data_IF_489533176189
#
_entry.id   IF_489533176189
#
_cell.length_a   1.000
_cell.length_b   1.000
_cell.length_c   1.000
_cell.angle_alpha   90.00
_cell.angle_beta   90.00
_cell.angle_gamma   90.00
#
_symmetry.space_group_name_H-M   'P 1'
#
loop_
_entity.id
_entity.type
_entity.pdbx_description
1 polymer ?
#
# COMPACT_ATOMS: atom_id res chain seq x y z
N UNK A 1 35.12 22.38 -74.16
CA UNK A 1 36.74 21.88 -74.22
C UNK A 1 37.31 22.04 -72.93
N UNK A 2 38.30 21.35 -72.70
CA UNK A 2 39.07 21.79 -71.80
C UNK A 2 38.95 20.72 -70.47
N UNK A 3 39.17 19.53 -70.26
CA UNK A 3 39.44 18.31 -69.31
C UNK A 3 40.20 18.90 -68.00
N UNK A 4 40.19 18.29 -67.04
CA UNK A 4 41.43 17.76 -66.27
C UNK A 4 41.07 16.91 -65.04
N UNK A 5 40.97 15.57 -65.42
CA UNK A 5 41.46 14.85 -64.94
C UNK A 5 42.25 14.77 -63.26
N UNK A 6 42.20 13.53 -62.71
CA UNK A 6 43.03 12.96 -61.60
C UNK A 6 42.17 12.90 -60.12
N UNK A 7 42.66 11.89 -59.30
CA UNK A 7 42.30 10.60 -59.79
C UNK A 7 42.17 9.75 -58.28
N UNK A 8 41.35 8.45 -58.68
CA UNK A 8 41.56 7.04 -58.15
C UNK A 8 41.27 7.02 -56.29
N UNK A 9 40.78 6.40 -56.13
CA UNK A 9 40.61 4.76 -55.41
C UNK A 9 39.32 3.96 -55.43
N UNK A 10 39.13 2.93 -55.47
CA UNK A 10 38.75 1.63 -56.35
C UNK A 10 38.74 0.90 -54.73
N UNK A 11 37.15 0.88 -54.29
CA UNK A 11 37.04 -0.13 -52.84
C UNK A 11 35.71 -1.11 -53.61
N UNK A 12 36.67 -2.16 -53.45
CA UNK A 12 35.62 -3.66 -53.57
C UNK A 12 35.15 -4.27 -52.41
N UNK A 13 33.60 -5.05 -52.46
CA UNK A 13 32.80 -5.03 -51.21
C UNK A 13 33.46 -6.42 -50.99
N UNK A 14 33.42 -6.52 -49.58
CA UNK A 14 33.76 -7.64 -48.61
C UNK A 14 32.41 -8.59 -48.38
N UNK A 15 31.51 -9.12 -48.76
CA UNK A 15 31.31 -10.32 -47.93
C UNK A 15 31.04 -10.20 -46.50
N UNK A 16 29.57 -10.06 -46.11
CA UNK A 16 28.30 -10.26 -45.01
C UNK A 16 27.65 -11.32 -45.18
N UNK A 17 27.81 -12.62 -45.21
CA UNK A 17 26.78 -13.78 -45.54
C UNK A 17 26.90 -14.68 -44.14
N UNK A 18 28.17 -14.67 -43.44
CA UNK A 18 28.22 -15.83 -42.22
C UNK A 18 27.89 -14.60 -40.68
N UNK A 19 27.16 -13.93 -40.90
CA UNK A 19 27.25 -13.22 -39.90
C UNK A 19 25.12 -13.05 -39.27
N UNK A 20 24.66 -13.43 -40.47
CA UNK A 20 23.30 -13.51 -40.81
C UNK A 20 22.87 -15.16 -39.76
N UNK A 21 23.68 -16.37 -40.34
CA UNK A 21 23.22 -17.69 -40.48
C UNK A 21 23.28 -17.60 -38.41
N UNK A 22 24.22 -17.59 -38.06
CA UNK A 22 24.75 -17.58 -36.36
C UNK A 22 23.75 -16.73 -35.54
N UNK A 23 23.07 -15.44 -35.98
CA UNK A 23 22.48 -14.97 -35.45
C UNK A 23 20.82 -15.23 -35.42
N UNK A 24 20.21 -15.93 -36.33
CA UNK A 24 19.11 -16.89 -36.81
C UNK A 24 18.71 -17.74 -35.92
N UNK A 25 20.21 -18.36 -35.83
CA UNK A 25 19.97 -19.74 -34.97
C UNK A 25 20.40 -19.56 -33.35
N UNK A 26 20.68 -18.48 -33.01
CA UNK A 26 20.67 -17.77 -31.76
C UNK A 26 19.07 -17.70 -31.34
N UNK A 27 18.50 -17.31 -32.45
CA UNK A 27 16.86 -16.43 -32.18
C UNK A 27 16.16 -18.27 -32.31
N UNK A 28 16.00 -19.11 -32.81
CA UNK A 28 15.63 -20.12 -33.10
C UNK A 28 15.99 -20.74 -31.77
N UNK A 29 17.46 -21.18 -31.15
CA UNK A 29 17.39 -21.92 -29.73
C UNK A 29 16.63 -20.88 -28.45
N UNK A 30 16.90 -19.52 -29.00
CA UNK A 30 15.90 -18.78 -27.69
C UNK A 30 14.69 -19.17 -27.45
N UNK A 31 13.97 -19.14 -28.94
CA UNK A 31 12.68 -20.09 -29.18
C UNK A 31 12.47 -21.07 -28.25
N UNK A 32 13.02 -22.27 -28.51
CA UNK A 32 12.93 -23.55 -28.57
C UNK A 32 13.55 -23.93 -27.14
N UNK A 33 14.28 -22.97 -25.87
CA UNK A 33 14.02 -22.87 -25.02
C UNK A 33 12.65 -22.31 -24.16
N UNK A 34 12.40 -21.16 -24.82
CA UNK A 34 11.25 -20.65 -24.27
C UNK A 34 9.43 -22.18 -24.17
N UNK A 35 10.18 -22.99 -25.10
CA UNK A 35 9.52 -24.20 -25.55
C UNK A 35 9.05 -25.07 -24.48
N UNK A 36 9.83 -25.27 -23.18
CA UNK A 36 9.21 -25.78 -21.93
C UNK A 36 8.49 -24.68 -21.06
N UNK A 37 7.60 -24.45 -21.69
CA UNK A 37 6.07 -23.59 -20.82
C UNK A 37 5.87 -24.62 -19.71
N UNK A 38 5.82 -24.58 -18.70
CA UNK A 38 5.39 -24.94 -17.44
C UNK A 38 4.22 -25.93 -17.83
N UNK A 39 4.05 -26.84 -16.84
CA UNK A 39 3.24 -28.12 -17.76
C UNK A 39 1.75 -27.81 -17.09
N UNK A 40 1.65 -26.18 -16.80
CA UNK A 40 0.02 -26.23 -16.91
C UNK A 40 -0.69 -25.07 -17.46
N UNK A 41 0.31 -24.63 -18.53
CA UNK A 41 0.18 -23.16 -18.88
C UNK A 41 -0.11 -23.16 -20.30
N UNK A 42 -1.87 -22.22 -20.40
CA UNK A 42 -2.10 -22.14 -21.92
C UNK A 42 -2.30 -20.73 -22.51
N UNK A 43 -2.32 -20.85 -23.51
CA UNK A 43 -2.70 -18.83 -23.87
C UNK A 43 -4.25 -18.83 -23.96
N UNK A 44 -4.43 -18.18 -23.16
CA UNK A 44 -6.35 -17.65 -23.05
C UNK A 44 -6.14 -16.26 -23.72
N UNK A 45 -6.22 -16.04 -24.84
CA UNK A 45 -6.16 -14.13 -25.59
C UNK A 45 -7.48 -13.69 -25.04
N UNK A 46 -8.65 -14.48 -24.08
CA UNK A 46 -9.88 -13.61 -23.43
C UNK A 46 -9.62 -13.33 -22.66
N UNK A 47 -8.42 -13.45 -21.51
CA UNK A 47 -7.99 -13.81 -20.27
C UNK A 47 -7.78 -11.71 -20.02
N UNK A 48 -8.62 -11.17 -19.41
CA UNK A 48 -7.92 -9.74 -19.19
C UNK A 48 -7.65 -9.15 -17.68
N UNK A 49 -6.72 -8.70 -17.92
CA UNK A 49 -6.15 -8.03 -17.05
C UNK A 49 -4.50 -8.67 -16.40
N UNK A 50 -4.35 -9.19 -15.67
CA UNK A 50 -3.15 -9.73 -14.73
C UNK A 50 -3.64 -11.06 -14.60
N UNK A 51 -4.33 -11.86 -15.50
CA UNK A 51 -5.15 -13.22 -15.21
C UNK A 51 -4.20 -13.79 -15.48
N UNK A 52 -4.09 -15.26 -15.39
CA UNK A 52 -3.51 -16.45 -15.36
C UNK A 52 -4.25 -17.04 -16.18
N UNK A 53 -3.28 -17.77 -17.29
CA UNK A 53 -4.27 -19.00 -17.78
C UNK A 53 -3.62 -20.76 -17.32
N UNK A 54 -4.76 -21.13 -16.56
CA UNK A 54 -4.60 -22.08 -16.02
C UNK A 54 -5.29 -23.62 -17.14
N UNK A 55 -4.30 -24.42 -17.31
CA UNK A 55 -4.88 -25.49 -17.58
C UNK A 55 -5.26 -27.01 -16.96
N UNK A 56 -6.89 -27.60 -17.16
CA UNK A 56 -7.17 -28.65 -16.13
C UNK A 56 -6.29 -29.87 -16.60
N UNK A 57 -6.19 -30.64 -15.78
CA UNK A 57 -5.85 -32.00 -16.00
C UNK A 57 -6.92 -32.87 -17.02
N UNK A 58 -8.00 -32.16 -17.34
CA UNK A 58 -8.78 -32.34 -18.44
C UNK A 58 -8.53 -31.68 -19.82
N UNK A 59 -7.56 -30.94 -19.93
CA UNK A 59 -7.35 -30.35 -20.84
C UNK A 59 -7.80 -29.08 -21.16
N UNK A 60 -8.98 -28.53 -20.08
CA UNK A 60 -9.72 -27.45 -20.82
C UNK A 60 -9.18 -25.97 -20.05
N UNK A 61 -8.43 -25.09 -20.80
CA UNK A 61 -8.03 -23.73 -20.15
C UNK A 61 -8.84 -23.09 -19.46
N UNK A 62 -8.84 -22.39 -18.77
CA UNK A 62 -9.61 -21.49 -17.98
C UNK A 62 -8.98 -20.07 -17.32
N UNK A 63 -9.39 -18.90 -17.44
CA UNK A 63 -8.77 -18.04 -16.58
C UNK A 63 -8.94 -17.85 -15.30
N UNK A 64 -7.67 -17.43 -14.16
CA UNK A 64 -7.88 -17.26 -12.82
C UNK A 64 -7.78 -16.30 -12.95
N UNK A 65 -8.30 -15.15 -12.36
CA UNK A 65 -8.51 -13.94 -12.02
C UNK A 65 -7.89 -13.52 -10.67
N UNK A 66 -7.35 -11.97 -10.49
CA UNK A 66 -6.78 -10.89 -9.74
C UNK A 66 -7.60 -10.74 -8.99
N UNK A 67 -7.13 -10.38 -7.89
CA UNK A 67 -8.61 -9.79 -6.90
C UNK A 67 -9.44 -9.35 -7.11
N UNK A 68 -8.89 -7.70 -8.07
CA UNK A 68 -10.29 -6.92 -8.14
C UNK A 68 -11.04 -7.67 -9.53
N UNK A 69 -11.13 -8.89 -9.99
CA UNK A 69 -12.13 -8.92 -11.09
C UNK A 69 -12.64 -10.45 -10.87
N UNK A 70 -13.47 -10.69 -11.80
CA UNK A 70 -14.33 -11.81 -12.07
C UNK A 70 -15.05 -12.16 -13.24
N UNK A 71 -15.87 -12.73 -13.62
CA UNK A 71 -16.26 -13.39 -14.72
C UNK A 71 -15.46 -14.70 -14.96
N UNK A 72 -15.79 -15.32 -16.85
CA UNK A 72 -14.74 -16.07 -17.38
C UNK A 72 -14.04 -16.04 -17.56
N UNK A 73 -13.62 -14.51 -17.65
CA UNK A 73 -12.73 -13.94 -18.50
C UNK A 73 -11.85 -12.87 -17.58
N UNK A 74 -12.47 -13.14 -16.52
CA UNK A 74 -11.89 -12.21 -15.68
C UNK A 74 -12.10 -10.55 -16.47
N UNK A 75 -13.22 -10.34 -17.22
CA UNK A 75 -14.10 -8.79 -17.97
C UNK A 75 -14.56 -8.21 -16.75
N UNK A 76 -14.98 -8.17 -15.44
CA UNK A 76 -16.19 -8.30 -14.58
C UNK A 76 -15.01 -7.54 -13.95
N UNK A 77 -15.11 -6.22 -13.38
CA UNK A 77 -14.27 -5.42 -12.04
C UNK A 77 -15.11 -5.68 -11.38
N UNK A 78 -14.79 -6.22 -9.97
CA UNK A 78 -15.32 -6.30 -8.58
C UNK A 78 -15.73 -5.06 -8.01
N UNK A 79 -15.07 -3.78 -8.27
CA UNK A 79 -14.93 -2.64 -8.01
C UNK A 79 -14.99 -1.80 -9.20
N UNK A 80 -16.44 -1.14 -9.33
CA UNK A 80 -16.87 -0.19 -10.41
C UNK A 80 -16.75 1.30 -9.78
N UNK A 81 -15.52 2.00 -10.52
CA UNK A 81 -14.84 3.54 -10.21
C UNK A 81 -16.30 4.07 -11.46
N UNK A 82 -16.87 5.07 -11.60
CA UNK A 82 -17.03 6.18 -12.01
C UNK A 82 -16.26 6.55 -12.94
N UNK A 83 -17.16 7.37 -14.14
CA UNK A 83 -16.14 7.80 -15.16
C UNK A 83 -15.50 9.38 -14.99
N UNK A 84 -15.88 10.00 -13.88
CA UNK A 84 -15.28 11.20 -13.27
C UNK A 84 -14.56 11.31 -12.08
N UNK A 85 -14.03 12.02 -11.61
CA UNK A 85 -13.65 11.92 -10.25
C UNK A 85 -14.63 12.49 -9.47
N UNK A 86 -15.00 11.81 -8.30
CA UNK A 86 -15.77 12.31 -6.99
C UNK A 86 -14.45 11.69 -5.47
N UNK A 87 -14.93 13.06 -4.82
CA UNK A 87 -14.38 12.93 -3.54
C UNK A 87 -13.97 11.57 -3.03
N UNK A 88 -15.12 10.39 -3.45
CA UNK A 88 -14.71 9.42 -2.20
C UNK A 88 -14.14 8.05 -3.15
N UNK A 89 -14.18 8.01 -4.29
CA UNK A 89 -13.73 7.05 -5.18
C UNK A 89 -12.87 6.32 -4.88
N UNK A 90 -11.19 7.03 -4.51
CA UNK A 90 -10.14 6.62 -4.36
C UNK A 90 -10.03 7.09 -2.80
N UNK A 91 -10.12 5.63 -2.11
CA UNK A 91 -10.28 5.63 -0.76
C UNK A 91 -8.54 5.74 -0.15
N UNK A 92 -8.20 5.74 1.33
CA UNK A 92 -6.40 5.71 2.20
C UNK A 92 -5.34 6.80 1.27
N UNK A 93 -6.61 7.83 0.84
CA UNK A 93 -5.47 8.80 0.57
C UNK A 93 -5.18 8.72 -0.77
N UNK A 94 -5.75 7.90 -1.77
CA UNK A 94 -5.67 7.62 -3.19
C UNK A 94 -6.09 8.80 -3.82
N UNK A 95 -5.25 8.68 -4.95
CA UNK A 95 -5.43 10.09 -6.13
C UNK A 95 -5.88 9.97 -7.33
N UNK A 96 -7.06 10.63 -7.17
CA UNK A 96 -7.83 10.23 -8.66
C UNK A 96 -7.58 11.10 -9.66
N UNK A 97 -7.30 10.32 -10.82
CA UNK A 97 -7.56 10.75 -12.22
C UNK A 97 -8.39 10.38 -13.05
N UNK A 98 -9.42 10.77 -13.73
CA UNK A 98 -10.19 10.86 -15.13
C UNK A 98 -10.02 10.27 -16.39
N UNK A 99 -9.69 9.08 -16.40
CA UNK A 99 -9.56 7.87 -17.32
C UNK A 99 -10.98 8.06 -18.74
N UNK A 100 -10.35 7.57 -19.37
CA UNK A 100 -11.18 7.42 -20.98
C UNK A 100 -12.14 6.75 -20.78
N UNK A 101 -12.79 5.84 -20.23
CA UNK A 101 -13.54 4.97 -19.63
C UNK A 101 -14.01 4.74 -18.30
N UNK A 102 -13.39 4.59 -17.57
CA UNK A 102 -13.85 4.72 -16.28
C UNK A 102 -11.99 5.44 -15.14
N UNK A 103 -12.25 6.12 -14.23
CA UNK A 103 -11.48 6.97 -13.52
C UNK A 103 -10.52 6.08 -13.23
N UNK A 104 -9.16 6.10 -12.92
CA UNK A 104 -8.03 5.51 -12.07
C UNK A 104 -7.52 6.39 -10.67
N UNK A 105 -7.92 5.01 -10.08
CA UNK A 105 -7.20 5.54 -8.61
C UNK A 105 -5.79 5.31 -8.31
N UNK A 106 -4.83 6.21 -7.88
CA UNK A 106 -3.49 6.26 -7.39
C UNK A 106 -3.08 5.50 -5.82
N UNK A 107 -2.67 4.88 -5.93
CA UNK A 107 -3.28 3.91 -4.37
C UNK A 107 -1.47 4.89 -3.22
N UNK A 108 -2.04 5.22 -2.83
CA UNK A 108 -0.29 5.38 -1.43
C UNK A 108 0.15 3.96 -1.12
N UNK A 109 1.24 4.16 -1.04
CA UNK A 109 2.43 3.16 -1.08
C UNK A 109 1.84 1.69 -0.34
N UNK A 110 1.26 2.03 1.12
CA UNK A 110 0.86 0.63 1.63
C UNK A 110 -0.36 0.64 0.80
N UNK A 111 -1.36 1.11 0.02
CA UNK A 111 -2.51 0.66 -0.26
C UNK A 111 -2.47 -0.06 -1.76
N UNK A 112 -3.74 -0.52 -2.02
CA UNK A 112 -4.26 -1.65 -3.21
C UNK A 112 -5.19 -1.92 -3.29
N UNK A 113 -6.02 -2.14 -4.83
CA UNK A 113 -7.04 -2.56 -5.36
C UNK A 113 -7.51 -1.42 -5.97
N UNK A 114 -8.58 -1.60 -6.82
CA UNK A 114 -9.33 -0.73 -8.17
C UNK A 114 -9.14 0.87 -7.01
N UNK A 115 -9.96 0.67 -6.08
CA UNK A 115 -10.16 1.95 -5.27
C UNK A 115 -9.63 2.23 -4.02
N UNK A 116 -7.99 1.79 -3.77
CA UNK A 116 -7.38 1.46 -3.00
C UNK A 116 -7.94 1.20 -1.33
N UNK A 117 -8.92 0.84 -1.58
CA UNK A 117 -9.37 0.12 -0.22
C UNK A 117 -8.78 -0.90 1.26
N UNK A 118 -7.42 -1.54 0.29
CA UNK A 118 -6.97 -2.53 0.85
C UNK A 118 -5.46 -2.06 1.15
N UNK A 119 -4.86 -3.00 2.35
CA UNK A 119 -4.11 -2.56 2.59
C UNK A 119 -2.63 -3.86 1.83
N UNK A 120 -1.86 -3.03 1.07
CA UNK A 120 -0.55 -4.42 0.59
C UNK A 120 -0.48 -5.12 1.63
N UNK A 121 0.18 -6.25 0.94
CA UNK A 121 1.36 -7.02 1.69
C UNK A 121 2.77 -6.71 0.54
N UNK A 122 3.89 -6.33 1.81
CA UNK A 122 5.10 -6.09 1.39
C UNK A 122 5.71 -7.66 1.91
N UNK A 123 6.89 -7.72 0.81
CA UNK A 123 7.89 -9.34 0.46
C UNK A 123 8.82 -8.87 0.53
N UNK A 124 10.10 -8.68 1.71
CA UNK A 124 11.63 -7.85 1.21
C UNK A 124 12.09 -9.77 0.86
N UNK A 125 12.51 -9.39 -0.42
CA UNK A 125 13.25 -10.23 -1.21
C UNK A 125 14.87 -9.65 -1.25
N UNK A 126 15.76 -10.96 -0.83
CA UNK A 126 17.48 -10.82 -1.28
C UNK A 126 17.73 -12.30 -2.04
N UNK A 127 18.35 -11.69 -2.94
CA UNK A 127 19.08 -12.43 -4.09
C UNK A 127 20.46 -12.02 -4.40
N UNK A 128 21.20 -13.25 -5.07
CA UNK A 128 22.30 -12.63 -5.50
C UNK A 128 21.68 -12.49 -7.38
N UNK A 129 22.10 -11.53 -7.57
CA UNK A 129 21.79 -11.16 -9.39
C UNK A 129 22.60 -11.82 -10.34
N UNK A 130 21.18 -12.11 -11.36
CA UNK A 130 22.35 -13.23 -12.40
C UNK A 130 21.55 -12.77 -13.73
N UNK A 131 22.17 -12.80 -14.64
CA UNK A 131 22.27 -12.31 -15.89
C UNK A 131 22.23 -13.62 -17.10
N UNK A 132 21.41 -14.30 -17.42
CA UNK A 132 21.69 -14.91 -18.36
C UNK A 132 22.36 -16.27 -17.83
N UNK A 133 21.93 -16.10 -16.78
CA UNK A 133 22.56 -17.41 -16.16
C UNK A 133 23.83 -17.04 -15.63
N UNK A 134 24.52 -16.15 -15.92
CA UNK A 134 25.89 -15.36 -15.55
C UNK A 134 25.90 -14.48 -13.77
N UNK A 135 26.51 -14.90 -13.29
CA UNK A 135 26.61 -13.99 -11.75
C UNK A 135 26.93 -12.38 -12.53
N UNK A 136 26.17 -11.65 -12.13
CA UNK A 136 26.46 -10.08 -12.78
C UNK A 136 28.08 -9.67 -11.54
N UNK A 137 29.05 -8.93 -12.58
CA UNK A 137 29.72 -8.69 -12.27
C UNK A 137 29.86 -7.07 -11.67
N UNK A 138 30.03 -7.10 -10.32
CA UNK A 138 30.36 -5.68 -9.32
C UNK A 138 30.88 -4.73 -10.45
N UNK A 139 32.17 -4.85 -11.15
CA UNK A 139 33.17 -4.00 -11.47
C UNK A 139 33.09 -4.02 -12.82
N UNK A 140 32.25 -4.83 -13.70
CA UNK A 140 31.94 -4.17 -15.35
C UNK A 140 30.74 -3.38 -14.87
N UNK A 141 29.65 -3.40 -14.24
CA UNK A 141 28.76 -2.71 -14.49
C UNK A 141 28.77 -0.90 -14.02
N UNK A 142 27.72 -0.64 -14.99
CA UNK A 142 27.71 1.30 -15.36
C UNK A 142 26.59 0.80 -13.72
N UNK A 143 26.83 1.26 -12.73
CA UNK A 143 26.30 1.14 -11.51
C UNK A 143 25.06 2.03 -11.14
N UNK A 144 24.37 2.12 -12.31
CA UNK A 144 23.18 3.03 -12.71
C UNK A 144 21.76 2.18 -11.45
N UNK A 145 21.45 2.39 -10.37
CA UNK A 145 20.41 1.89 -9.84
C UNK A 145 18.82 1.36 -10.89
N UNK A 146 19.07 2.33 -11.68
CA UNK A 146 17.83 1.98 -13.13
C UNK A 146 18.13 0.35 -13.72
N UNK A 147 19.17 0.05 -13.44
CA UNK A 147 19.81 -1.25 -14.65
C UNK A 147 19.67 -2.58 -13.70
N UNK A 148 20.38 -1.91 -12.20
CA UNK A 148 20.14 -3.30 -11.30
C UNK A 148 18.44 -3.22 -10.95
N UNK A 149 17.81 -2.43 -10.81
CA UNK A 149 16.24 -3.02 -10.60
C UNK A 149 15.49 -2.99 -12.07
N UNK A 150 15.96 -2.98 -12.77
CA UNK A 150 15.06 -3.97 -14.39
C UNK A 150 15.79 -5.21 -13.97
N UNK A 151 16.61 -5.31 -14.05
CA UNK A 151 17.25 -7.28 -14.37
C UNK A 151 17.34 -7.58 -12.91
N UNK A 152 16.37 -6.98 -11.73
CA UNK A 152 16.44 -7.93 -10.39
C UNK A 152 15.00 -8.20 -10.72
N UNK A 153 13.93 -6.74 -10.95
CA UNK A 153 12.67 -6.91 -11.39
C UNK A 153 11.69 -7.82 -12.18
N UNK A 154 12.87 -8.15 -13.41
CA UNK A 154 12.34 -8.90 -14.05
C UNK A 154 12.65 -10.31 -13.70
N UNK A 155 13.91 -10.82 -13.18
CA UNK A 155 13.56 -11.89 -12.62
C UNK A 155 12.79 -12.22 -11.94
N UNK A 156 12.56 -11.70 -10.63
CA UNK A 156 11.47 -11.83 -9.70
C UNK A 156 9.94 -12.02 -10.45
N UNK A 157 10.15 -10.88 -11.10
CA UNK A 157 8.57 -11.09 -11.76
C UNK A 157 8.13 -12.24 -12.71
N UNK A 158 9.67 -12.56 -13.32
CA UNK A 158 9.46 -13.91 -14.43
C UNK A 158 9.21 -15.07 -13.32
N UNK A 159 9.95 -15.08 -12.51
CA UNK A 159 10.06 -16.13 -11.14
C UNK A 159 8.23 -15.87 -11.01
N UNK A 160 8.07 -15.04 -9.83
CA UNK A 160 6.60 -15.00 -9.31
C UNK A 160 5.76 -15.46 -10.35
N UNK A 161 5.71 -15.36 -11.28
CA UNK A 161 4.47 -15.64 -12.98
C UNK A 161 4.32 -16.61 -13.33
N UNK A 162 5.76 -17.40 -12.95
CA UNK A 162 6.02 -18.38 -13.69
C UNK A 162 5.72 -19.74 -12.53
N UNK A 163 5.98 -18.70 -11.15
CA UNK A 163 5.02 -20.43 -9.60
C UNK A 163 3.90 -20.82 -10.33
N UNK A 164 3.58 -22.32 -9.49
CA UNK A 164 2.94 -22.81 -9.35
C UNK A 164 1.04 -22.55 -8.61
N UNK A 165 1.54 -21.67 -7.86
CA UNK A 165 0.15 -20.83 -6.72
C UNK A 165 -0.50 -19.98 -7.64
N UNK A 166 -1.44 -20.24 -8.02
CA UNK A 166 -2.31 -19.13 -8.86
C UNK A 166 -2.68 -17.72 -8.20
N UNK A 167 -2.42 -17.92 -6.89
CA UNK A 167 -3.55 -16.90 -6.11
C UNK A 167 -1.77 -15.91 -5.98
N UNK A 168 -0.81 -16.49 -5.38
CA UNK A 168 0.14 -15.61 -5.15
C UNK A 168 0.94 -14.72 -6.57
N UNK A 169 0.62 -15.50 -8.01
CA UNK A 169 1.00 -14.60 -9.21
C UNK A 169 0.02 -13.62 -9.66
N UNK A 170 -1.18 -14.19 -9.44
CA UNK A 170 -2.03 -12.49 -9.58
C UNK A 170 -1.97 -12.03 -8.65
N UNK A 171 -1.90 -12.18 -7.22
CA UNK A 171 -1.55 -11.22 -6.38
C UNK A 171 -0.65 -10.39 -6.34
N UNK A 172 0.28 -10.78 -7.13
CA UNK A 172 2.03 -9.35 -7.52
C UNK A 172 1.51 -8.40 -8.10
N UNK A 173 1.87 -7.28 -7.71
CA UNK A 173 1.15 -5.92 -8.02
C UNK A 173 2.74 -5.13 -8.66
N UNK A 174 3.63 -5.24 -7.78
CA UNK A 174 5.00 -4.20 -8.23
C UNK A 174 6.16 -5.03 -7.13
N UNK A 175 7.35 -4.30 -7.95
CA UNK A 175 8.71 -5.00 -7.56
C UNK A 175 9.39 -3.81 -7.30
N UNK A 176 9.99 -2.81 -6.01
CA UNK A 176 11.20 -2.13 -6.17
C UNK A 176 12.33 -2.32 -5.61
N UNK A 177 13.72 -2.42 -6.26
CA UNK A 177 14.68 -2.04 -5.84
C UNK A 177 14.98 -1.52 -4.59
N UNK A 178 15.23 -1.92 -3.19
CA UNK A 178 15.58 -0.87 -1.83
C UNK A 178 17.11 -1.04 -2.33
N UNK A 179 18.26 -2.09 -2.35
CA UNK A 179 19.30 -1.97 -1.67
C UNK A 179 20.22 -2.73 -2.83
N UNK A 180 21.06 -2.63 -2.84
CA UNK A 180 22.20 -3.97 -3.46
C UNK A 180 23.59 -3.43 -3.14
N UNK A 181 24.25 -4.44 -3.11
CA UNK A 181 25.60 -4.08 -2.43
C UNK A 181 26.73 -5.45 -2.54
N UNK A 182 28.01 -5.47 -2.86
CA UNK A 182 29.10 -6.40 -3.25
C UNK A 182 29.12 -7.33 -2.48
N UNK A 183 28.90 -8.12 -3.09
CA UNK A 183 29.35 -9.97 -2.99
C UNK A 183 30.41 -10.62 -3.28
N UNK A 184 31.10 -11.56 -3.10
CA UNK A 184 32.37 -12.87 -3.14
C UNK A 184 30.93 -13.79 -3.01
N UNK A 185 31.19 -14.59 -4.40
CA UNK A 185 30.77 -15.91 -4.58
C UNK A 185 31.63 -16.48 -5.23
N UNK A 186 32.28 -18.10 -4.73
CA UNK A 186 33.48 -18.49 -4.89
C UNK A 186 34.91 -17.30 -4.92
N UNK A 187 35.19 -16.96 -6.07
CA UNK A 187 36.45 -16.22 -6.57
C UNK A 187 35.70 -15.32 -7.47
N UNK A 188 34.34 -14.91 -8.02
CA UNK A 188 33.68 -13.64 -8.67
C UNK A 188 33.07 -12.72 -7.47
N UNK A 189 33.70 -11.40 -7.90
CA UNK A 189 32.74 -10.22 -7.63
C UNK A 189 31.06 -9.49 -7.88
N UNK A 190 30.17 -10.43 -7.50
CA UNK A 190 28.56 -10.23 -7.62
C UNK A 190 28.36 -9.12 -6.85
N UNK A 191 26.86 -9.22 -7.40
CA UNK A 191 25.78 -8.01 -7.15
C UNK A 191 25.05 -8.88 -6.39
N UNK A 192 24.48 -8.62 -4.93
CA UNK A 192 23.64 -9.13 -4.36
C UNK A 192 22.11 -7.94 -4.16
N UNK A 193 21.22 -8.13 -4.59
CA UNK A 193 20.04 -7.42 -4.21
C UNK A 193 18.97 -7.49 -3.19
N UNK A 194 18.29 -6.50 -3.33
CA UNK A 194 17.01 -6.87 -2.24
C UNK A 194 15.84 -5.93 -2.69
N UNK A 195 15.00 -6.50 -3.18
CA UNK A 195 13.95 -5.87 -3.80
C UNK A 195 12.82 -6.18 -2.43
N UNK A 196 11.84 -4.90 -2.59
CA UNK A 196 10.35 -4.93 -1.84
C UNK A 196 9.18 -5.25 -2.97
N UNK A 197 8.53 -6.43 -2.83
CA UNK A 197 7.44 -6.89 -3.48
C UNK A 197 6.29 -6.79 -2.89
N UNK A 198 5.67 -5.36 -3.96
CA UNK A 198 4.30 -5.26 -3.60
C UNK A 198 2.86 -6.60 -4.16
N UNK A 199 1.97 -6.74 -2.91
CA UNK A 199 0.98 -7.96 -3.15
C UNK A 199 -0.19 -7.60 -3.44
N UNK A 200 -1.57 -7.44 -3.84
CA UNK A 200 -2.73 -7.72 -3.36
C UNK A 200 -3.34 -8.34 -3.01
N UNK A 201 -3.32 -8.63 -1.25
CA UNK A 201 -3.80 -10.12 -0.90
C UNK A 201 -5.26 -10.21 -1.26
N UNK A 202 -6.15 -9.44 -1.68
CA UNK A 202 -7.77 -9.68 -1.91
C UNK A 202 -8.20 -9.61 -0.64
N UNK A 203 -8.74 -10.59 -0.17
CA UNK A 203 -9.78 -10.79 0.99
C UNK A 203 -8.86 -12.27 1.61
N UNK A 204 -7.91 -12.74 1.87
CA UNK A 204 -6.93 -13.80 1.70
C UNK A 204 -5.41 -13.38 1.93
N UNK A 205 -5.03 -12.46 3.19
CA UNK A 205 -3.49 -12.08 3.21
C UNK A 205 -2.70 -13.19 3.75
N UNK A 206 -3.22 -14.36 3.83
CA UNK A 206 -2.65 -15.70 4.70
C UNK A 206 -2.15 -16.43 3.39
N UNK A 207 -2.44 -16.38 2.44
CA UNK A 207 -1.62 -16.97 1.50
C UNK A 207 -0.54 -15.90 0.89
N UNK A 208 -0.14 -15.17 1.28
CA UNK A 208 1.03 -14.18 0.99
C UNK A 208 1.83 -13.93 2.18
N UNK A 209 2.21 -15.24 3.11
CA UNK A 209 3.14 -15.42 4.32
C UNK A 209 4.30 -15.88 3.07
N UNK A 210 5.26 -15.74 3.96
CA UNK A 210 6.52 -15.69 3.30
C UNK A 210 6.91 -17.18 3.01
N UNK A 211 6.60 -18.16 4.02
CA UNK A 211 6.68 -19.43 3.25
C UNK A 211 6.06 -19.96 2.20
N UNK A 212 4.41 -19.49 1.77
CA UNK A 212 4.47 -20.08 0.94
C UNK A 212 4.95 -19.02 -0.50
N UNK A 213 5.37 -18.09 -0.55
CA UNK A 213 5.79 -16.92 -1.31
C UNK A 213 7.34 -17.91 -1.92
N UNK A 214 8.13 -17.83 -0.39
CA UNK A 214 9.53 -18.32 -0.60
C UNK A 214 9.07 -19.89 -2.00
N UNK A 215 7.72 -20.92 -1.09
CA UNK A 215 8.32 -22.30 -2.13
C UNK A 215 7.24 -22.01 -3.32
N UNK A 216 6.62 -20.88 -3.51
CA UNK A 216 6.41 -20.70 -5.05
C UNK A 216 7.47 -20.24 -5.64
N UNK A 217 8.26 -19.26 -5.54
CA UNK A 217 9.43 -19.01 -6.01
C UNK A 217 10.50 -20.25 -6.59
N UNK A 218 10.74 -20.46 -5.54
CA UNK A 218 11.57 -21.71 -5.55
C UNK A 218 10.98 -23.25 -6.25
N UNK A 219 9.94 -23.29 -6.37
CA UNK A 219 8.91 -24.19 -7.10
C UNK A 219 8.94 -23.64 -8.86
N UNK A 220 9.30 -22.29 -8.86
CA UNK A 220 8.75 -21.54 -10.16
C UNK A 220 9.60 -22.58 -11.28
N UNK A 221 9.54 -22.44 -12.61
CA UNK A 221 9.88 -23.04 -13.69
C UNK A 221 11.04 -22.37 -14.19
N UNK A 222 10.99 -20.90 -13.84
CA UNK A 222 11.75 -19.83 -14.02
C UNK A 222 12.80 -20.42 -12.65
N UNK A 223 14.10 -20.97 -12.82
CA UNK A 223 14.67 -20.49 -12.09
C UNK A 223 15.90 -19.45 -11.69
N UNK A 224 15.86 -18.75 -10.30
CA UNK A 224 16.45 -17.49 -10.28
C UNK A 224 17.41 -18.55 -9.05
N UNK A 225 18.68 -18.47 -10.61
CA UNK A 225 19.73 -19.68 -10.11
C UNK A 225 19.73 -20.00 -8.65
N UNK A 226 19.67 -21.19 -7.96
CA UNK A 226 19.98 -21.48 -6.54
C UNK A 226 21.09 -22.37 -6.82
N UNK A 227 22.68 -21.69 -6.66
CA UNK A 227 23.40 -22.23 -6.86
C UNK A 227 23.69 -22.53 -5.04
N UNK A 228 24.27 -23.45 -5.24
CA UNK A 228 23.94 -24.94 -3.67
C UNK A 228 24.36 -24.60 -2.58
N UNK A 229 25.00 -23.16 -2.15
CA UNK A 229 25.65 -22.36 -1.10
C UNK A 229 24.98 -21.41 -0.28
N UNK A 230 23.94 -20.84 -0.79
CA UNK A 230 23.42 -19.23 -0.59
C UNK A 230 21.50 -18.70 -0.93
N UNK A 231 21.23 -18.75 -0.16
CA UNK A 231 19.60 -19.27 -0.08
C UNK A 231 19.26 -17.91 -0.50
N UNK A 232 17.63 -17.40 -1.27
CA UNK A 232 17.15 -16.37 -1.62
C UNK A 232 16.36 -16.45 -0.10
N UNK A 233 16.61 -15.09 0.36
CA UNK A 233 16.08 -14.54 1.34
C UNK A 233 14.59 -14.15 1.41
N UNK A 234 13.48 -14.28 1.56
CA UNK A 234 12.37 -14.09 1.81
C UNK A 234 11.37 -14.09 2.97
N UNK A 235 11.25 -12.99 3.44
CA UNK A 235 10.63 -12.37 4.17
C UNK A 235 9.16 -11.69 4.18
N UNK A 236 8.52 -11.69 5.29
CA UNK A 236 7.24 -10.62 5.14
C UNK A 236 7.93 -9.33 5.79
N UNK A 237 7.82 -8.12 5.48
CA UNK A 237 7.93 -6.90 6.09
C UNK A 237 7.07 -6.22 6.44
N UNK A 238 7.93 -6.23 8.22
CA UNK A 238 7.07 -5.89 9.10
C UNK A 238 7.41 -3.95 8.59
N UNK A 239 5.93 -2.80 8.63
CA UNK A 239 5.66 -1.73 8.29
C UNK A 239 6.21 -1.04 9.15
N UNK A 240 5.40 -2.05 10.33
CA UNK A 240 5.47 -0.95 11.51
C UNK A 240 6.90 -0.97 12.33
N UNK A 241 7.73 -2.01 12.59
CA UNK A 241 9.04 -1.58 12.86
C UNK A 241 9.80 -1.08 12.11
N UNK A 242 9.69 -0.58 10.79
CA UNK A 242 10.40 0.44 9.90
C UNK A 242 9.75 1.56 10.00
N UNK A 243 8.52 2.16 10.81
CA UNK A 243 8.04 3.42 10.66
C UNK A 243 7.47 3.96 9.56
N UNK A 244 7.52 2.86 8.16
CA UNK A 244 6.48 3.49 7.05
C UNK A 244 5.13 3.39 7.05
N UNK A 245 4.82 2.98 8.09
CA UNK A 245 3.00 3.08 8.14
C UNK A 245 2.43 4.39 8.02
N UNK A 246 0.96 4.24 7.81
CA UNK A 246 0.13 5.19 7.98
C UNK A 246 -0.87 5.65 9.02
N UNK A 247 -0.65 4.83 10.54
CA UNK A 247 -1.38 5.54 11.06
C UNK A 247 -1.51 6.34 11.89
N UNK A 248 -2.47 7.06 12.38
CA UNK A 248 -2.82 7.95 13.18
C UNK A 248 -2.03 8.32 14.27
N UNK A 249 -1.53 9.57 14.61
CA UNK A 249 -0.50 9.57 15.84
C UNK A 249 -0.87 9.24 17.26
N UNK A 250 -2.58 9.30 17.09
CA UNK A 250 -3.03 8.84 17.90
C UNK A 250 -3.15 7.73 17.96
N UNK A 251 -3.14 6.34 17.65
CA UNK A 251 -3.40 4.59 17.22
C UNK A 251 -1.86 4.12 17.09
N UNK A 252 -1.93 3.03 17.68
CA UNK A 252 -1.02 1.68 17.53
C UNK A 252 -1.06 0.92 16.64
N UNK A 253 0.28 0.85 15.94
CA UNK A 253 0.65 0.04 14.63
C UNK A 253 0.60 -1.36 15.48
N UNK A 254 -0.05 -2.50 14.75
CA UNK A 254 -0.34 -3.39 14.97
C UNK A 254 0.33 -4.53 13.70
N UNK A 255 1.08 -5.29 14.01
CA UNK A 255 1.97 -6.19 13.06
C UNK A 255 1.23 -7.53 13.23
N UNK A 256 0.48 -8.01 12.15
CA UNK A 256 0.04 -9.70 12.43
C UNK A 256 0.85 -10.67 11.94
N UNK A 257 2.40 -10.24 11.36
CA UNK A 257 3.24 -11.46 10.28
C UNK A 257 3.44 -11.49 8.99
N UNK A 258 2.04 -10.90 8.47
CA UNK A 258 1.91 -10.31 7.30
C UNK A 258 1.82 -9.17 6.53
N UNK A 259 0.57 -8.56 7.39
CA UNK A 259 0.23 -6.89 7.25
C UNK A 259 0.21 -6.04 8.40
N UNK A 260 0.10 -5.00 8.01
CA UNK A 260 -0.75 -4.17 9.04
C UNK A 260 -2.07 -3.68 9.13
N UNK A 261 -2.36 -3.35 10.70
CA UNK A 261 -3.55 -2.58 10.89
C UNK A 261 -3.60 -1.48 11.89
N UNK A 262 -3.90 -0.82 11.70
CA UNK A 262 -3.29 0.76 13.13
C UNK A 262 -5.12 -0.09 13.88
N UNK A 263 -4.32 0.72 15.48
CA UNK A 263 -5.74 0.89 16.72
C UNK A 263 -6.04 1.85 17.23
N UNK A 264 -6.73 3.03 17.22
CA UNK A 264 -6.94 4.30 18.21
C UNK A 264 -6.21 3.72 19.34
N UNK A 265 -5.61 5.08 20.14
CA UNK A 265 -5.23 4.15 21.37
C UNK A 265 -6.30 4.12 22.30
N UNK A 266 -6.83 4.14 23.49
CA UNK A 266 -7.45 4.38 24.67
C UNK A 266 -7.97 5.59 24.54
N UNK A 267 -9.17 5.91 24.57
CA UNK A 267 -9.78 7.09 24.86
C UNK A 267 -9.90 8.21 23.49
N UNK A 268 -9.30 7.34 22.37
CA UNK A 268 -9.79 8.01 20.96
C UNK A 268 -10.47 7.04 20.35
N UNK A 269 -10.72 8.02 19.53
CA UNK A 269 -12.39 6.95 18.86
C UNK A 269 -12.26 6.96 17.08
N UNK A 270 -12.74 6.34 16.39
CA UNK A 270 -11.80 6.35 15.03
C UNK A 270 -13.14 7.37 14.31
N UNK A 271 -12.09 7.97 13.23
CA UNK A 271 -12.62 9.05 12.33
C UNK A 271 -14.05 8.35 11.50
N UNK A 272 -15.14 8.04 11.82
CA UNK A 272 -16.51 7.37 11.44
C UNK A 272 -16.43 8.74 9.84
N UNK A 273 -15.82 8.35 8.72
CA UNK A 273 -16.09 8.84 7.63
C UNK A 273 -16.37 7.35 6.86
N UNK A 274 -17.39 6.78 6.78
CA UNK A 274 -18.19 6.09 5.25
C UNK A 274 -17.09 5.98 4.77
N UNK A 275 -15.84 4.82 4.08
CA UNK A 275 -15.34 4.30 3.01
C UNK A 275 -13.78 5.45 2.94
N UNK A 276 -13.70 6.50 3.69
CA UNK A 276 -12.27 7.36 2.94
C UNK A 276 -10.97 6.82 3.93
N UNK A 277 -11.32 6.39 4.88
CA UNK A 277 -9.86 5.59 5.49
C UNK A 277 -9.92 4.18 5.99
N UNK A 278 -9.42 3.27 5.98
CA UNK A 278 -9.21 1.96 7.28
C UNK A 278 -9.16 2.59 8.49
N UNK A 279 -9.47 1.89 9.51
CA UNK A 279 -9.83 1.97 10.52
C UNK A 279 -7.85 2.53 11.64
N UNK A 280 -8.35 4.08 12.50
CA UNK A 280 -6.90 3.82 13.31
C UNK A 280 -6.00 4.70 12.47
N UNK A 281 -6.77 5.06 11.28
CA UNK A 281 -5.79 6.15 10.64
C UNK A 281 -6.34 7.98 10.93
N UNK A 282 -7.57 7.72 11.52
CA UNK A 282 -7.87 8.90 11.44
C UNK A 282 -8.51 8.71 13.18
N UNK A 283 -7.99 9.43 14.01
CA UNK A 283 -8.25 9.20 15.43
C UNK A 283 -8.37 10.34 15.72
N UNK A 284 -9.91 11.04 16.92
CA UNK A 284 -9.99 11.81 17.24
C UNK A 284 -10.38 11.76 18.67
N UNK A 285 -10.07 12.51 20.02
CA UNK A 285 -10.56 12.46 21.79
C UNK A 285 -12.14 12.00 21.59
N UNK A 286 -12.34 10.69 21.72
CA UNK A 286 -13.45 10.62 22.10
C UNK A 286 -14.40 11.92 23.46
N UNK A 287 -15.68 11.95 22.50
CA UNK A 287 -16.33 13.07 23.31
C UNK A 287 -16.45 13.02 24.86
N UNK A 288 -16.63 11.26 25.10
CA UNK A 288 -17.37 11.28 26.45
C UNK A 288 -16.42 11.22 27.52
N UNK A 289 -14.93 11.84 27.29
CA UNK A 289 -14.02 11.61 28.51
C UNK A 289 -13.63 12.95 28.52
N UNK A 290 -14.06 13.94 27.36
CA UNK A 290 -14.03 15.80 27.80
C UNK A 290 -14.98 16.10 28.17
N UNK A 291 -16.34 15.32 28.03
CA UNK A 291 -17.60 15.88 28.15
C UNK A 291 -17.55 15.33 30.04
N UNK A 292 -17.03 14.06 30.05
CA UNK A 292 -16.64 13.67 32.11
C UNK A 292 -15.83 14.56 32.85
N UNK A 293 -14.77 15.25 32.34
CA UNK A 293 -14.02 16.27 32.69
C UNK A 293 -14.42 17.45 32.62
N UNK A 294 -14.89 17.60 31.48
CA UNK A 294 -15.84 19.43 31.93
C UNK A 294 -16.97 19.19 32.88
N UNK A 295 -17.97 18.28 32.57
CA UNK A 295 -18.90 17.99 34.12
C UNK A 295 -18.25 18.13 35.10
N UNK A 296 -16.87 17.03 35.64
CA UNK A 296 -16.27 17.23 37.01
C UNK A 296 -15.69 18.35 37.08
N UNK A 297 -15.27 19.63 36.40
CA UNK A 297 -15.16 21.63 36.60
C UNK A 297 -16.15 22.18 36.72
N UNK A 298 -16.98 22.15 35.75
CA UNK A 298 -17.87 22.85 35.26
C UNK A 298 -18.99 22.78 36.21
N UNK A 299 -19.54 21.65 36.64
CA UNK A 299 -21.03 21.26 37.69
C UNK A 299 -20.82 21.93 38.73
N UNK A 300 -19.77 21.73 39.53
CA UNK A 300 -19.35 22.41 40.71
C UNK A 300 -19.02 23.53 40.98
N UNK A 301 -18.59 24.62 39.77
CA UNK A 301 -18.30 25.83 39.66
C UNK A 301 -19.76 26.33 39.05
N UNK A 302 -20.93 25.73 38.64
CA UNK A 302 -22.37 25.91 38.39
C UNK A 302 -22.89 26.19 39.92
N UNK A 303 -22.66 25.17 40.35
CA UNK A 303 -23.52 24.52 41.98
C UNK A 303 -22.68 25.66 42.75
N UNK A 304 -21.65 26.31 42.76
CA UNK A 304 -21.07 27.01 43.86
C UNK A 304 -21.61 28.80 43.93
N UNK A 305 -21.49 29.12 42.02
CA UNK A 305 -22.11 29.95 41.88
C UNK A 305 -23.11 30.42 42.11
N UNK A 306 -24.49 29.59 41.52
CA UNK A 306 -25.86 29.33 42.32
C UNK A 306 -26.43 29.76 43.67
N UNK A 307 -25.50 29.09 44.24
CA UNK A 307 -25.79 28.73 46.30
C UNK A 307 -24.73 29.93 46.23
N UNK A 308 -23.51 30.45 46.19
CA UNK A 308 -23.06 31.72 46.26
C UNK A 308 -24.39 33.34 45.84
N UNK A 309 -24.47 32.69 44.96
CA UNK A 309 -25.62 33.99 44.63
C UNK A 309 -27.23 34.29 45.27
N UNK A 310 -27.48 32.62 45.85
CA UNK A 310 -28.89 32.04 46.45
C UNK A 310 -28.42 32.86 48.01
N UNK A 311 -27.32 32.58 48.86
CA UNK A 311 -26.68 32.86 49.70
C UNK A 311 -26.88 34.23 49.84
N UNK A 312 -25.78 35.23 48.87
CA UNK A 312 -25.41 36.75 48.65
C UNK A 312 -26.94 37.60 48.98
N UNK A 313 -28.16 36.62 47.93
CA UNK A 313 -29.51 37.43 47.97
C UNK A 313 -30.21 37.28 49.13
N UNK A 314 -29.80 35.85 49.64
CA UNK A 314 -30.71 35.91 50.91
C UNK A 314 -29.81 36.72 52.40
N UNK A 315 -28.12 37.47 52.49
CA UNK A 315 -27.58 38.07 53.34
C UNK A 315 -27.77 39.92 53.00
N UNK A 316 -28.05 39.95 51.35
CA UNK A 316 -28.45 41.58 51.44
C UNK A 316 -30.15 41.58 52.20
N UNK A 317 -31.31 40.78 51.40
CA UNK A 317 -32.34 40.68 52.39
C UNK A 317 -32.23 40.88 53.87
N UNK A 318 -31.35 40.07 54.29
CA UNK A 318 -31.30 40.37 55.75
C UNK A 318 -30.74 41.42 56.25
N UNK A 319 -29.63 42.19 55.46
CA UNK A 319 -29.38 43.72 55.94
C UNK A 319 -30.43 44.45 55.95
N UNK A 320 -30.88 44.47 54.63
CA UNK A 320 -32.39 45.51 54.39
C UNK A 320 -33.13 45.27 55.92
N UNK A 321 -32.88 43.96 56.52
CA UNK A 321 -33.34 44.43 58.07
C UNK A 321 -32.83 44.69 59.51
N UNK A 322 -31.76 45.28 59.12
CA UNK A 322 -30.74 45.67 60.52
C UNK A 322 -30.79 47.44 60.50
N UNK A 323 -31.92 47.68 61.15
CA UNK A 323 -32.15 49.34 61.43
C UNK A 323 -30.64 49.72 61.88
N UNK A 324 -30.32 50.62 61.15
CA UNK A 324 -28.92 51.59 61.60
C UNK A 324 -29.60 52.41 62.82
N UNK A 325 -29.72 52.08 63.70
CA UNK A 325 -30.08 53.64 64.36
C UNK A 325 -29.05 54.00 64.96
N UNK A 326 -29.37 55.56 64.61
CA UNK A 326 -28.48 56.74 64.17
C UNK A 326 -29.37 58.21 63.97
N UNK A 327 -29.93 58.72 64.69
CA UNK A 327 -30.78 60.16 64.31
C UNK A 327 -32.12 60.01 64.09
N UNK A 328 -33.06 60.27 64.63
CA UNK A 328 -34.03 61.09 64.33
C UNK A 328 -34.58 61.56 63.09
N UNK A 329 -35.78 60.87 62.42
CA UNK A 329 -37.15 61.05 62.09
C UNK A 329 -37.53 60.44 61.18
N UNK A 330 -39.00 60.35 61.63
CA UNK A 330 -40.44 59.90 61.53
C UNK A 330 -40.34 58.37 61.41
N UNK A 331 -41.05 57.64 61.69
CA UNK A 331 -41.61 56.24 61.72
C UNK A 331 -43.04 56.54 60.76
N UNK A 332 -42.52 56.01 59.24
CA UNK A 332 -43.34 55.55 58.59
C UNK A 332 -43.37 54.14 58.09
N UNK A 333 -44.40 54.00 58.43
CA UNK A 333 -45.03 52.12 58.19
C UNK A 333 -45.12 51.84 56.72
N UNK A 334 -43.94 51.78 56.18
CA UNK A 334 -44.07 50.75 54.35
C UNK A 334 -44.65 49.43 54.39
N UNK A 335 -45.86 49.54 54.57
CA UNK A 335 -46.48 48.29 54.62
C UNK A 335 -45.67 47.87 52.85
N UNK A 336 -44.83 46.35 53.25
CA UNK A 336 -44.77 45.67 52.36
C UNK A 336 -45.74 44.82 51.65
N UNK A 337 -45.83 45.03 50.24
CA UNK A 337 -47.12 44.39 49.69
C UNK A 337 -46.22 43.61 49.04
N UNK A 338 -46.87 42.45 49.87
CA UNK A 338 -46.36 41.07 49.13
C UNK A 338 -47.28 40.95 47.68
N UNK A 339 -46.96 40.08 46.74
CA UNK A 339 -46.92 40.08 45.77
C UNK A 339 -47.95 38.63 46.13
N UNK A 340 -49.14 38.95 45.64
CA UNK A 340 -50.22 37.57 45.39
C UNK A 340 -49.75 37.09 44.10
N UNK A 341 -49.36 35.88 44.31
CA UNK A 341 -49.87 34.51 43.31
C UNK A 341 -50.86 34.10 43.22
N UNK A 342 -51.37 34.47 42.11
CA UNK A 342 -53.33 33.70 41.61
C UNK A 342 -52.61 31.98 41.57
N UNK A 343 -53.68 30.92 42.10
CA UNK A 343 -53.65 29.92 41.79
C UNK A 343 -53.58 29.17 40.21
#
# INVERSE_FOLDING_TARGET
MGTREQNESALAPHTSTENTTLFEDEIKRTQEETAKQPENRAICPKCQGRSLCLVSPSGKASCFCPPDRTGEFCELEIVKLPTACTKDQCENGGVCDQGPITTICYCSENYVGANCSRVAVWIKLSMNLYENGKLVDWSKQNKSKPLLAYAACNQVTASILRGPNPTIATAFMDCDLQEYHKILVGNQEGVRVTTMLKFDPGDNAKALRESEVRRHIESSTYNIDFDSGETISVTNYDVCEAHKHDCSPSASCIWDGITYSCECNRFYSDGFVTGKLLPGRDCYHSFMTGFLLGCLIILPIIITTFTGLFYCRRYQAKKAWIPTSGDSDGLQLVSSQYPKYDA
#
